data_IF_809675957810
#
_entry.id   IF_809675957810
#
_cell.length_a   1.000
_cell.length_b   1.000
_cell.length_c   1.000
_cell.angle_alpha   90.00
_cell.angle_beta   90.00
_cell.angle_gamma   90.00
#
_symmetry.space_group_name_H-M   'P 1'
#
loop_
_entity.id
_entity.type
_entity.pdbx_description
1 polymer ?
#
# COMPACT_ATOMS: atom_id res chain seq x y z
N UNK A 1 -0.17 -58.16 31.59
CA UNK A 1 0.28 -57.97 33.01
C UNK A 1 1.59 -57.96 32.57
N UNK A 2 1.77 -55.95 32.06
CA UNK A 2 2.64 -55.22 33.48
C UNK A 2 3.74 -55.14 33.57
N UNK A 3 4.80 -55.77 32.67
CA UNK A 3 6.19 -55.33 33.11
C UNK A 3 7.02 -54.37 31.47
N UNK A 4 6.99 -54.19 30.76
CA UNK A 4 7.33 -53.40 29.63
C UNK A 4 7.43 -51.70 29.13
N UNK A 5 5.84 -51.05 30.19
CA UNK A 5 5.53 -50.12 29.65
C UNK A 5 6.48 -48.68 30.49
N UNK A 6 7.07 -49.25 31.68
CA UNK A 6 7.95 -48.30 32.96
C UNK A 6 9.09 -47.87 32.27
N UNK A 7 9.92 -48.30 31.26
CA UNK A 7 10.94 -48.03 31.00
C UNK A 7 11.62 -47.12 30.31
N UNK A 8 10.07 -46.60 29.29
CA UNK A 8 10.35 -45.77 27.79
C UNK A 8 10.04 -44.11 28.70
N UNK A 9 9.40 -44.18 29.93
CA UNK A 9 8.83 -42.99 30.67
C UNK A 9 10.25 -42.25 31.24
N UNK A 10 11.30 -42.98 31.37
CA UNK A 10 12.52 -42.74 32.55
C UNK A 10 13.20 -42.18 31.41
N UNK A 11 13.44 -42.01 30.17
CA UNK A 11 14.34 -41.78 29.27
C UNK A 11 13.72 -40.34 29.31
N UNK A 12 12.49 -40.04 28.94
CA UNK A 12 11.44 -38.83 28.09
C UNK A 12 11.80 -37.52 29.52
N UNK A 13 11.63 -37.99 30.79
CA UNK A 13 12.01 -36.84 32.08
C UNK A 13 13.40 -36.85 32.25
N UNK A 14 14.75 -37.18 31.64
CA UNK A 14 15.76 -36.91 31.66
C UNK A 14 16.74 -36.02 30.49
N UNK A 15 15.18 -35.94 29.68
CA UNK A 15 15.83 -35.08 28.37
C UNK A 15 15.51 -33.70 28.88
N UNK A 16 14.13 -33.15 29.58
CA UNK A 16 13.76 -32.20 30.34
C UNK A 16 14.87 -31.18 31.00
N UNK A 17 15.84 -31.87 31.12
CA UNK A 17 16.92 -31.38 32.07
C UNK A 17 18.17 -30.92 31.79
N UNK A 18 18.55 -31.32 30.30
CA UNK A 18 19.49 -30.35 29.52
C UNK A 18 19.04 -28.71 29.57
N UNK A 19 19.18 -28.47 30.33
CA UNK A 19 19.51 -26.60 30.00
C UNK A 19 20.38 -26.30 28.80
N UNK A 20 18.85 -25.92 27.72
CA UNK A 20 19.35 -24.95 27.28
C UNK A 20 19.30 -23.97 28.01
N UNK A 21 20.22 -23.40 28.76
CA UNK A 21 20.54 -21.93 28.55
C UNK A 21 20.22 -21.26 27.65
N UNK A 22 18.62 -21.44 27.50
CA UNK A 22 18.20 -20.06 26.65
C UNK A 22 19.06 -18.81 27.49
N UNK A 23 19.92 -17.83 26.74
CA UNK A 23 19.92 -16.89 27.37
C UNK A 23 18.94 -16.25 27.06
N UNK A 24 17.95 -15.66 27.96
CA UNK A 24 17.07 -14.93 28.22
C UNK A 24 18.28 -13.79 27.95
N UNK A 25 18.16 -13.20 26.50
CA UNK A 25 18.81 -11.85 26.50
C UNK A 25 17.07 -11.11 27.02
N UNK A 26 17.91 -10.73 28.35
CA UNK A 26 17.08 -9.77 29.48
C UNK A 26 16.70 -8.68 28.25
N UNK A 27 15.96 -8.62 27.34
CA UNK A 27 15.46 -7.46 26.67
C UNK A 27 15.65 -5.80 27.39
N UNK A 28 16.59 -5.34 27.90
CA UNK A 28 17.20 -4.97 29.23
C UNK A 28 16.17 -3.20 28.73
N UNK A 29 15.84 -3.10 27.46
CA UNK A 29 15.27 -1.52 26.55
C UNK A 29 15.25 -2.33 25.29
N UNK A 30 13.63 -2.18 24.88
CA UNK A 30 13.48 -2.50 23.42
C UNK A 30 13.36 -0.89 22.76
N UNK A 31 14.12 -0.70 22.08
CA UNK A 31 14.42 0.45 20.98
C UNK A 31 13.04 0.73 20.50
N UNK A 32 12.46 1.29 20.82
CA UNK A 32 11.20 1.66 19.56
C UNK A 32 11.41 2.91 18.87
N UNK A 33 11.01 2.69 17.36
CA UNK A 33 10.81 3.97 16.07
C UNK A 33 9.26 4.23 16.47
N UNK A 34 8.94 5.51 16.66
CA UNK A 34 7.52 5.60 17.08
C UNK A 34 7.13 6.26 16.03
N UNK A 35 5.84 6.07 15.15
CA UNK A 35 5.41 6.81 13.55
C UNK A 35 3.93 6.65 14.64
N UNK A 36 3.68 8.62 14.60
CA UNK A 36 2.01 9.06 14.78
C UNK A 36 2.18 9.20 13.06
N UNK A 37 0.98 8.64 13.08
CA UNK A 37 0.33 9.52 11.57
C UNK A 37 -1.20 10.14 12.26
N UNK A 38 -1.28 11.26 11.80
CA UNK A 38 -2.57 12.14 11.92
C UNK A 38 -3.17 11.96 10.32
N UNK A 39 -4.37 11.55 10.60
CA UNK A 39 -4.96 12.02 8.70
C UNK A 39 -6.20 12.48 9.40
N UNK A 40 -7.09 13.58 8.33
CA UNK A 40 -8.26 14.56 8.13
C UNK A 40 -8.67 13.81 6.85
N UNK A 41 -9.75 13.22 6.72
CA UNK A 41 -10.21 12.88 5.47
C UNK A 41 -11.57 13.86 5.16
N UNK A 42 -11.49 14.16 4.19
CA UNK A 42 -13.00 14.97 3.63
C UNK A 42 -14.27 14.24 2.93
N UNK A 43 -14.38 14.88 2.99
CA UNK A 43 -16.00 14.05 2.95
C UNK A 43 -16.44 13.30 1.11
N UNK A 44 -15.27 13.83 0.40
CA UNK A 44 -14.50 13.10 -1.22
C UNK A 44 -13.85 12.29 -1.01
N UNK A 45 -13.27 11.78 0.16
CA UNK A 45 -12.44 10.32 0.05
C UNK A 45 -11.13 10.87 0.08
N UNK A 46 -10.64 11.91 -0.17
CA UNK A 46 -8.93 12.65 0.10
C UNK A 46 -8.45 12.59 1.38
N UNK A 47 -7.57 12.44 2.12
CA UNK A 47 -6.97 12.86 3.38
C UNK A 47 -6.05 13.45 3.08
N UNK A 48 -5.98 14.93 4.28
CA UNK A 48 -4.59 15.16 4.58
C UNK A 48 -4.26 14.51 5.75
N UNK A 49 -3.06 14.04 5.38
CA UNK A 49 -1.71 13.73 6.32
C UNK A 49 -0.45 14.03 6.64
N UNK A 50 -0.31 14.20 7.78
CA UNK A 50 0.75 14.42 8.76
C UNK A 50 1.35 13.27 9.57
N UNK A 51 2.42 12.70 9.41
CA UNK A 51 3.15 11.98 9.87
C UNK A 51 4.72 11.91 10.63
N UNK A 52 4.61 11.92 11.99
CA UNK A 52 6.32 12.18 12.61
C UNK A 52 6.66 10.66 12.87
N UNK A 53 7.95 9.77 12.30
CA UNK A 53 8.99 9.05 12.94
C UNK A 53 9.68 10.19 13.64
N UNK A 54 9.85 8.89 15.30
CA UNK A 54 10.58 9.46 15.61
C UNK A 54 11.79 8.17 16.41
N UNK A 55 12.89 8.41 16.19
CA UNK A 55 14.08 7.44 16.39
C UNK A 55 14.44 7.42 17.83
N UNK A 56 14.25 6.31 18.45
CA UNK A 56 15.01 6.04 19.43
C UNK A 56 16.25 6.69 20.31
N UNK A 57 17.24 7.04 19.70
CA UNK A 57 18.61 7.55 19.58
C UNK A 57 19.03 8.43 18.97
N UNK A 58 19.34 9.47 19.10
CA UNK A 58 20.27 10.66 18.72
C UNK A 58 21.21 9.82 17.25
N UNK A 59 22.19 9.04 17.89
CA UNK A 59 22.74 8.00 16.91
C UNK A 59 22.29 7.48 15.57
N UNK A 60 20.89 6.45 16.03
CA UNK A 60 20.29 6.11 15.24
C UNK A 60 20.02 6.80 14.18
N UNK A 61 19.69 8.28 14.83
CA UNK A 61 18.97 9.39 13.67
C UNK A 61 19.48 9.91 12.67
N UNK A 62 21.08 10.15 13.37
CA UNK A 62 22.20 10.91 12.64
C UNK A 62 22.44 9.43 11.90
N UNK A 63 22.65 8.58 11.67
CA UNK A 63 22.61 7.16 11.12
C UNK A 63 21.80 6.91 9.69
N UNK A 64 20.52 7.39 10.07
CA UNK A 64 19.66 7.27 9.54
C UNK A 64 19.69 7.92 8.24
N UNK A 65 20.02 9.42 8.93
CA UNK A 65 19.67 11.02 8.29
C UNK A 65 21.24 10.89 7.21
N UNK A 66 22.35 10.41 7.21
CA UNK A 66 24.15 10.40 6.90
C UNK A 66 23.62 9.31 5.71
N UNK A 67 22.64 7.90 6.16
CA UNK A 67 22.60 7.15 4.86
C UNK A 67 21.35 7.78 3.88
N UNK A 68 20.66 8.61 4.20
CA UNK A 68 19.49 9.51 3.13
C UNK A 68 19.44 10.58 3.33
N UNK A 69 20.41 11.37 3.12
CA UNK A 69 20.80 12.48 3.18
C UNK A 69 19.43 13.55 2.53
N UNK A 70 18.86 12.82 1.75
CA UNK A 70 17.29 12.91 0.69
C UNK A 70 16.32 12.42 1.90
N UNK A 71 15.34 13.32 2.15
CA UNK A 71 14.28 12.53 3.18
C UNK A 71 13.13 12.04 2.44
N UNK A 72 13.10 12.26 1.37
CA UNK A 72 12.07 11.88 0.27
C UNK A 72 12.11 10.29 -0.09
N UNK A 73 13.38 9.77 -0.02
CA UNK A 73 14.38 8.37 0.03
C UNK A 73 13.49 7.48 1.12
N UNK A 74 13.53 8.02 2.42
CA UNK A 74 12.97 7.33 3.70
C UNK A 74 11.27 7.03 3.29
N UNK A 75 10.87 7.95 2.53
CA UNK A 75 9.34 7.92 2.88
C UNK A 75 9.25 6.90 1.56
N UNK A 76 9.97 7.18 0.62
CA UNK A 76 9.72 6.03 -0.30
C UNK A 76 9.96 4.32 0.23
N UNK A 77 10.45 4.25 0.75
CA UNK A 77 11.18 3.17 1.31
C UNK A 77 10.33 2.68 2.65
N UNK A 78 10.08 3.28 3.82
CA UNK A 78 9.44 3.06 4.59
C UNK A 78 8.02 3.22 5.00
N UNK A 79 7.71 4.11 4.05
CA UNK A 79 6.25 4.18 3.11
C UNK A 79 5.59 3.32 3.26
N UNK A 80 6.49 2.02 2.56
CA UNK A 80 5.75 1.05 1.84
C UNK A 80 4.31 1.77 1.30
N UNK A 81 3.50 2.93 0.81
CA UNK A 81 2.46 3.67 0.68
C UNK A 81 2.71 4.36 -0.12
N UNK A 82 3.48 4.94 -0.52
CA UNK A 82 4.20 5.74 -1.76
C UNK A 82 3.69 4.85 -3.20
N UNK A 83 3.69 3.72 -3.07
CA UNK A 83 2.88 2.66 -3.96
C UNK A 83 1.61 2.56 -4.00
N UNK A 84 1.02 2.88 -3.28
CA UNK A 84 -0.17 1.96 -2.81
C UNK A 84 -1.36 3.18 -2.88
N UNK A 85 -0.37 4.45 -2.42
CA UNK A 85 -1.25 5.85 -2.52
C UNK A 85 -0.74 6.29 -3.33
N UNK A 86 -1.52 7.54 -3.60
CA UNK A 86 -0.93 8.58 -4.65
C UNK A 86 -1.19 9.73 -4.01
N UNK A 87 0.08 10.53 -3.35
CA UNK A 87 0.60 11.47 -3.09
C UNK A 87 0.38 13.04 -3.37
N UNK A 88 -0.31 14.00 -3.29
CA UNK A 88 0.00 15.26 -3.70
C UNK A 88 0.52 15.89 -2.49
N UNK A 89 1.58 17.24 -3.37
CA UNK A 89 2.18 18.48 -2.11
C UNK A 89 3.18 17.86 -1.30
N UNK A 90 3.80 16.45 -1.34
CA UNK A 90 4.65 16.30 -0.18
C UNK A 90 5.52 16.49 -0.07
N UNK A 91 5.36 17.18 1.57
CA UNK A 91 7.14 17.67 2.05
C UNK A 91 7.54 16.98 3.38
N UNK A 92 8.71 16.30 3.23
CA UNK A 92 9.64 15.48 3.72
C UNK A 92 10.48 16.30 4.85
N UNK A 93 10.77 16.00 5.64
CA UNK A 93 11.93 17.38 6.59
C UNK A 93 12.44 16.34 7.41
N UNK A 94 13.45 16.48 8.12
CA UNK A 94 14.38 16.40 9.18
C UNK A 94 14.30 17.07 10.36
N UNK A 95 14.25 17.03 11.50
CA UNK A 95 13.92 17.67 13.13
C UNK A 95 14.87 16.79 14.20
N UNK A 96 15.95 17.64 13.45
CA UNK A 96 16.69 17.24 14.47
C UNK A 96 17.02 17.84 15.65
N UNK A 97 16.27 18.28 16.58
CA UNK A 97 15.76 18.86 17.89
C UNK A 97 14.97 17.91 18.58
N UNK A 98 14.35 17.05 17.41
CA UNK A 98 13.57 15.74 18.34
C UNK A 98 13.72 14.50 17.80
N UNK A 99 14.92 14.40 17.24
CA UNK A 99 15.37 13.40 16.70
C UNK A 99 14.90 12.62 15.44
N UNK A 100 13.71 13.18 14.36
CA UNK A 100 12.42 12.83 13.96
C UNK A 100 12.54 13.38 12.59
N UNK A 101 11.66 12.26 11.73
CA UNK A 101 11.37 13.07 10.19
C UNK A 101 9.86 13.23 9.93
N UNK A 102 9.44 14.58 9.71
CA UNK A 102 8.24 14.60 9.65
C UNK A 102 7.76 14.78 7.71
N UNK A 103 6.63 13.69 7.46
CA UNK A 103 6.29 14.06 6.05
C UNK A 103 4.73 14.47 6.40
N UNK A 104 4.55 15.56 5.27
CA UNK A 104 3.23 16.00 5.32
C UNK A 104 2.93 16.15 3.91
N UNK A 105 1.40 15.26 3.52
CA UNK A 105 1.31 15.43 2.30
C UNK A 105 -0.43 14.93 2.15
N UNK A 106 -1.02 15.43 0.90
CA UNK A 106 -2.50 14.96 0.67
C UNK A 106 -2.42 13.40 0.06
N UNK A 107 -3.04 12.39 0.19
CA UNK A 107 -3.34 11.67 0.01
C UNK A 107 -4.45 11.06 -1.17
N UNK A 108 -4.59 11.39 -2.39
CA UNK A 108 -5.87 10.64 -2.81
C UNK A 108 -6.73 9.89 -2.62
N UNK A 109 -7.81 9.56 -2.89
CA UNK A 109 -8.42 8.52 -3.02
C UNK A 109 -8.34 7.47 -1.53
N UNK A 110 -7.86 8.00 -0.72
CA UNK A 110 -7.62 7.30 0.87
C UNK A 110 -8.62 6.80 1.17
N UNK A 111 -10.11 7.05 1.30
CA UNK A 111 -11.49 6.70 1.38
C UNK A 111 -11.88 6.58 0.29
N UNK A 112 -12.72 5.08 -0.42
CA UNK A 112 -13.54 4.81 -1.58
C UNK A 112 -14.80 4.20 -1.46
N UNK A 113 -16.03 5.04 -2.00
CA UNK A 113 -17.03 4.23 -1.76
C UNK A 113 -17.33 2.73 -2.52
N UNK A 114 -17.30 1.97 -2.02
CA UNK A 114 -17.67 0.36 -2.29
C UNK A 114 -18.89 -0.23 -1.81
N UNK A 115 -20.21 -0.27 -2.28
CA UNK A 115 -21.15 -1.11 -1.80
C UNK A 115 -21.87 0.02 -0.89
N UNK A 116 -22.09 0.89 -1.81
CA UNK A 116 -22.63 2.26 -0.31
C UNK A 116 -21.64 2.57 0.68
N UNK A 117 -20.81 2.13 1.16
CA UNK A 117 -20.48 2.31 2.48
C UNK A 117 -18.70 2.62 2.11
N UNK A 118 -18.29 3.43 2.86
CA UNK A 118 -16.41 3.83 2.46
C UNK A 118 -15.83 3.07 3.11
N UNK A 119 -14.59 3.08 2.54
CA UNK A 119 -13.67 1.96 2.90
C UNK A 119 -12.23 2.88 2.94
N UNK A 120 -11.39 2.59 4.26
CA UNK A 120 -10.17 3.29 4.19
C UNK A 120 -9.28 1.98 4.60
N UNK A 121 -8.59 2.16 4.00
CA UNK A 121 -7.32 0.80 4.09
C UNK A 121 -6.63 1.23 5.30
N UNK A 122 -6.62 0.80 6.02
CA UNK A 122 -5.49 0.86 7.47
C UNK A 122 -4.58 0.46 7.21
N UNK A 123 -4.56 -0.96 6.94
CA UNK A 123 -3.79 -2.18 6.82
C UNK A 123 -3.62 -3.24 7.83
N UNK A 124 -3.43 -4.51 7.40
CA UNK A 124 -3.37 -5.83 8.20
C UNK A 124 -2.85 -5.76 9.38
N UNK A 125 -2.85 -6.72 10.68
CA UNK A 125 -1.96 -7.19 11.57
C UNK A 125 -1.94 -5.57 12.42
N UNK A 126 -3.16 -4.42 12.44
CA UNK A 126 -3.85 -3.24 13.12
C UNK A 126 -4.85 -3.23 13.62
N UNK A 127 -4.74 -3.10 15.22
CA UNK A 127 -5.75 -3.09 16.17
C UNK A 127 -6.87 -1.67 16.06
N UNK A 128 -7.90 -1.33 16.13
CA UNK A 128 -8.78 -0.28 16.26
C UNK A 128 -8.87 -0.14 17.41
N UNK A 129 -7.75 0.64 18.42
CA UNK A 129 -8.23 1.25 19.79
C UNK A 129 -9.07 1.75 20.28
N UNK A 130 -9.90 2.65 19.40
CA UNK A 130 -11.17 3.59 19.73
C UNK A 130 -11.50 3.84 18.47
N UNK A 131 -13.02 4.27 18.45
CA UNK A 131 -13.59 4.92 17.46
C UNK A 131 -15.06 5.64 18.43
N UNK A 132 -15.23 7.36 17.90
CA UNK A 132 -16.21 8.03 18.01
C UNK A 132 -16.66 8.78 16.80
N UNK A 133 -17.73 9.11 16.66
CA UNK A 133 -18.43 10.49 15.45
C UNK A 133 -17.28 11.08 15.04
N UNK A 134 -16.13 11.58 15.25
CA UNK A 134 -15.52 12.38 14.89
C UNK A 134 -13.71 11.24 14.48
N UNK A 135 -13.44 11.04 15.38
CA UNK A 135 -11.93 10.18 14.98
C UNK A 135 -12.25 8.33 15.03
N UNK A 136 -11.32 7.83 14.68
CA UNK A 136 -11.00 6.60 14.61
C UNK A 136 -9.52 6.46 15.33
N UNK A 137 -9.21 5.59 16.20
CA UNK A 137 -7.43 5.33 16.79
C UNK A 137 -7.26 3.66 16.26
N UNK A 138 -6.29 3.70 15.76
CA UNK A 138 -5.35 2.33 15.19
C UNK A 138 -4.31 1.94 16.04
N UNK A 139 -3.96 1.51 16.24
CA UNK A 139 -2.30 0.62 16.55
C UNK A 139 -1.93 -0.33 15.92
N UNK A 140 -0.64 -0.22 15.56
CA UNK A 140 0.37 -1.78 14.83
C UNK A 140 1.70 -1.33 15.57
N UNK A 141 1.87 -2.65 15.54
CA UNK A 141 3.22 -3.38 16.23
C UNK A 141 3.72 -3.94 15.24
N UNK A 142 4.90 -3.50 15.02
CA UNK A 142 5.93 -5.14 14.00
C UNK A 142 6.90 -4.86 14.11
N UNK A 143 7.49 -5.76 13.67
CA UNK A 143 9.69 -5.78 14.17
C UNK A 143 10.22 -4.79 13.35
N UNK A 144 10.96 -4.09 13.78
CA UNK A 144 11.91 -2.97 12.88
C UNK A 144 13.71 -4.15 12.07
N UNK A 145 14.59 -3.24 12.31
CA UNK A 145 15.53 -3.77 11.46
C UNK A 145 16.33 -3.82 13.10
N UNK A 146 17.16 -5.13 13.16
CA UNK A 146 18.15 -5.66 14.45
C UNK A 146 16.84 -5.38 15.53
N UNK A 147 17.22 -5.09 16.44
CA UNK A 147 16.53 -5.44 18.02
C UNK A 147 15.43 -4.12 18.56
N UNK A 148 15.09 -3.28 17.31
CA UNK A 148 14.04 -2.72 17.38
C UNK A 148 12.29 -2.99 17.22
N UNK A 149 11.65 -2.18 17.62
CA UNK A 149 10.23 -2.53 17.26
C UNK A 149 9.65 -1.23 16.94
N UNK A 150 8.99 -1.26 15.98
CA UNK A 150 8.08 -0.22 15.14
C UNK A 150 6.36 -0.17 15.60
N UNK A 151 6.30 1.05 16.33
CA UNK A 151 4.92 1.34 17.01
C UNK A 151 4.31 2.75 16.09
N UNK A 152 3.19 2.41 15.62
CA UNK A 152 2.80 3.04 14.72
C UNK A 152 0.96 3.62 15.32
N UNK A 153 1.03 4.85 15.47
CA UNK A 153 -0.21 4.94 15.92
C UNK A 153 -0.93 5.72 14.84
N UNK A 154 -2.25 5.70 14.50
CA UNK A 154 -2.83 6.42 13.33
C UNK A 154 -4.10 6.70 14.17
N UNK A 155 -4.57 8.44 14.28
CA UNK A 155 -5.22 8.98 14.51
C UNK A 155 -5.95 9.85 13.30
N UNK A 156 -7.52 9.02 12.72
CA UNK A 156 -8.05 9.64 11.32
C UNK A 156 -9.34 10.02 12.21
N UNK A 157 -9.41 11.64 11.66
CA UNK A 157 -10.34 12.26 12.05
C UNK A 157 -11.46 11.66 10.20
N UNK A 158 -12.70 12.03 10.97
CA UNK A 158 -13.53 11.42 9.87
C UNK A 158 -14.49 12.73 9.67
N UNK A 159 -15.11 12.91 8.37
CA UNK A 159 -15.87 13.79 8.00
C UNK A 159 -17.26 13.96 8.50
N UNK A 160 -17.65 15.00 8.77
CA UNK A 160 -18.92 15.28 9.64
C UNK A 160 -20.01 14.63 9.39
N UNK A 161 -20.66 13.51 10.37
CA UNK A 161 -21.71 13.21 9.92
C UNK A 161 -21.41 11.29 9.28
N UNK A 162 -20.04 11.43 9.39
CA UNK A 162 -19.68 9.73 9.14
C UNK A 162 -20.57 8.91 10.59
N UNK A 163 -21.06 7.81 10.32
CA UNK A 163 -21.50 7.00 11.27
C UNK A 163 -21.51 5.38 11.25
N UNK A 164 -21.52 4.25 11.85
CA UNK A 164 -21.56 3.10 11.59
C UNK A 164 -20.04 2.69 11.47
N UNK A 165 -19.47 3.08 12.17
CA UNK A 165 -18.10 2.21 11.89
C UNK A 165 -17.70 0.86 12.82
N UNK A 166 -16.74 0.11 11.59
CA UNK A 166 -16.64 -1.17 11.31
C UNK A 166 -15.02 -1.23 11.11
N UNK A 167 -13.97 -2.19 11.52
CA UNK A 167 -12.75 -2.19 11.04
C UNK A 167 -12.53 -4.18 11.29
N UNK A 168 -12.01 -4.10 10.08
CA UNK A 168 -11.86 -6.10 10.08
C UNK A 168 -10.72 -5.91 10.22
N UNK A 169 -10.01 -6.43 11.58
CA UNK A 169 -8.43 -6.69 11.28
C UNK A 169 -8.07 -7.65 10.50
N UNK A 170 -8.88 -8.50 9.82
CA UNK A 170 -8.03 -9.62 9.11
C UNK A 170 -7.55 -8.96 7.50
N UNK A 171 -8.92 -7.96 7.15
CA UNK A 171 -8.46 -7.08 5.75
C UNK A 171 -7.36 -6.00 6.04
N UNK A 172 -8.29 -5.71 7.23
CA UNK A 172 -6.93 -4.10 7.19
C UNK A 172 -8.37 -3.15 6.83
N UNK A 173 -9.17 -3.25 6.56
CA UNK A 173 -10.15 -2.23 6.30
C UNK A 173 -11.33 -1.43 7.14
N UNK A 174 -11.43 -0.40 7.25
CA UNK A 174 -12.34 0.30 7.89
C UNK A 174 -13.18 0.98 7.36
N UNK A 175 -14.24 0.82 7.74
CA UNK A 175 -15.32 1.06 6.97
C UNK A 175 -16.63 2.13 7.73
N UNK A 176 -17.14 3.19 7.01
CA UNK A 176 -18.32 4.21 7.49
C UNK A 176 -19.19 4.45 6.13
N UNK A 177 -20.22 4.60 6.82
CA UNK A 177 -21.38 5.20 6.22
C UNK A 177 -21.45 6.98 6.40
N UNK A 178 -21.96 7.38 5.22
CA UNK A 178 -21.69 9.21 4.84
C UNK A 178 -23.13 9.14 4.66
N UNK A 179 -24.02 9.58 4.76
CA UNK A 179 -25.16 10.19 4.52
C UNK A 179 -24.84 11.89 3.47
N UNK A 180 -24.67 11.64 2.37
CA UNK A 180 -24.37 13.15 1.73
C UNK A 180 -25.75 13.00 0.76
N UNK A 181 -26.10 14.30 0.16
CA UNK A 181 -27.05 14.62 -0.66
C UNK A 181 -26.53 14.69 -1.80
N UNK A 182 -27.15 13.66 -2.94
CA UNK A 182 -26.65 13.78 -4.32
C UNK A 182 -26.36 14.97 -4.95
N UNK A 183 -25.11 14.88 -5.20
CA UNK A 183 -24.73 16.07 -6.30
C UNK A 183 -25.38 16.14 -7.66
N UNK A 184 -26.43 17.21 -7.87
CA UNK A 184 -26.83 17.28 -9.38
C UNK A 184 -26.05 18.22 -9.74
N UNK A 185 -25.17 18.10 -11.31
CA UNK A 185 -24.42 19.13 -11.85
C UNK A 185 -23.85 18.74 -13.67
N UNK A 186 -22.78 19.34 -13.46
CA UNK A 186 -22.32 18.73 -14.95
C UNK A 186 -21.69 17.79 -14.74
N UNK A 187 -21.58 16.30 -15.09
CA UNK A 187 -20.71 15.43 -15.45
C UNK A 187 -19.06 15.54 -16.04
N UNK A 188 -18.02 15.68 -15.51
CA UNK A 188 -17.02 15.73 -16.42
C UNK A 188 -15.68 14.64 -15.02
N UNK A 189 -14.69 14.55 -15.71
CA UNK A 189 -13.28 13.59 -15.55
C UNK A 189 -11.89 13.61 -15.78
N UNK A 190 -11.54 13.58 -15.26
CA UNK A 190 -10.11 13.77 -15.23
C UNK A 190 -9.28 12.35 -15.33
N UNK A 191 -8.45 11.53 -16.08
CA UNK A 191 -8.29 10.09 -15.48
C UNK A 191 -6.46 10.32 -16.29
N UNK A 192 -5.85 10.00 -15.16
CA UNK A 192 -4.26 9.42 -15.46
C UNK A 192 -4.39 8.04 -15.33
N UNK A 193 -3.28 7.84 -15.93
CA UNK A 193 -3.00 6.82 -16.25
C UNK A 193 -1.28 6.54 -15.61
N UNK A 194 -0.54 5.66 -14.94
CA UNK A 194 0.69 5.07 -14.51
C UNK A 194 0.97 3.77 -14.66
N UNK A 195 2.03 3.51 -15.22
CA UNK A 195 2.37 2.04 -15.96
C UNK A 195 3.81 1.66 -15.99
N UNK A 196 4.39 0.00 -15.66
CA UNK A 196 5.62 0.10 -15.71
C UNK A 196 5.86 -0.18 -16.80
N UNK A 197 7.02 0.84 -17.51
CA UNK A 197 7.33 0.26 -18.93
C UNK A 197 8.13 -1.26 -19.11
N UNK A 198 8.54 -1.21 -18.43
CA UNK A 198 9.17 -2.80 -18.48
C UNK A 198 8.81 -3.95 -17.41
N UNK A 199 7.86 -4.85 -17.16
CA UNK A 199 8.21 -5.86 -16.53
C UNK A 199 9.25 -7.15 -16.42
N UNK A 200 9.71 -7.94 -15.56
CA UNK A 200 10.47 -8.55 -15.07
C UNK A 200 9.87 -10.08 -15.81
N UNK A 201 10.18 -11.24 -16.50
CA UNK A 201 9.67 -12.30 -16.80
C UNK A 201 9.70 -13.64 -15.26
N UNK A 202 10.59 -13.01 -14.90
CA UNK A 202 11.11 -13.88 -13.78
C UNK A 202 10.52 -13.89 -12.59
N UNK A 203 9.71 -12.39 -13.01
CA UNK A 203 9.00 -11.94 -11.37
C UNK A 203 7.43 -12.14 -11.61
N UNK A 204 6.78 -12.54 -12.52
CA UNK A 204 5.15 -12.71 -13.00
C UNK A 204 4.29 -13.00 -11.72
N UNK A 205 5.16 -13.70 -11.06
CA UNK A 205 4.21 -14.18 -9.69
C UNK A 205 4.50 -12.70 -8.84
N UNK A 206 5.62 -12.18 -8.17
CA UNK A 206 5.34 -11.07 -7.51
C UNK A 206 4.75 -9.87 -8.27
N UNK A 207 4.38 -9.53 -9.26
CA UNK A 207 3.29 -9.08 -9.80
C UNK A 207 1.94 -8.81 -9.61
N UNK A 208 1.67 -10.38 -9.44
CA UNK A 208 0.37 -10.65 -9.24
C UNK A 208 0.15 -10.37 -7.32
N UNK A 209 0.62 -9.85 -6.69
CA UNK A 209 0.48 -10.07 -5.51
C UNK A 209 1.06 -8.77 -4.90
N UNK A 210 -0.29 -8.11 -4.68
CA UNK A 210 -0.46 -6.91 -3.57
C UNK A 210 0.29 -7.39 -2.33
N UNK A 211 0.36 -8.13 -1.25
CA UNK A 211 0.90 -8.35 -0.16
C UNK A 211 2.38 -8.41 -0.46
N UNK A 212 3.27 -8.81 -1.42
CA UNK A 212 4.62 -8.68 -1.25
C UNK A 212 5.22 -6.85 -1.03
N UNK A 213 6.03 -7.21 -0.67
CA UNK A 213 6.72 -5.39 -0.40
C UNK A 213 6.18 -4.74 -0.26
N UNK A 214 4.75 -4.81 0.40
CA UNK A 214 4.00 -3.34 0.62
C UNK A 214 3.14 -3.17 -0.73
N UNK A 215 3.26 -4.01 -1.69
CA UNK A 215 2.00 -3.37 -3.10
C UNK A 215 3.15 -2.72 -4.13
N UNK A 216 4.35 -2.97 -3.70
CA UNK A 216 5.16 -2.31 -5.09
C UNK A 216 4.99 -2.44 -6.74
N UNK A 217 4.36 -3.69 -6.50
CA UNK A 217 5.00 -4.17 -7.60
C UNK A 217 3.58 -4.18 -8.35
N UNK A 218 2.75 -3.09 -8.72
CA UNK A 218 1.30 -2.93 -9.19
C UNK A 218 2.39 -3.20 -11.27
N UNK A 219 1.42 -3.48 -11.59
CA UNK A 219 2.04 -3.02 -13.32
C UNK A 219 0.93 -1.71 -14.21
N UNK A 220 -0.24 -1.60 -13.40
CA UNK A 220 -1.03 -0.44 -14.20
C UNK A 220 -1.00 0.49 -12.40
N UNK A 221 -1.36 1.72 -12.24
CA UNK A 221 -2.76 2.75 -11.98
C UNK A 221 -3.35 3.46 -13.16
N UNK A 222 -4.50 3.28 -12.52
CA UNK A 222 -5.98 4.19 -12.57
C UNK A 222 -6.18 5.14 -11.74
N UNK A 223 -5.70 6.57 -12.11
CA UNK A 223 -6.25 7.55 -11.00
C UNK A 223 -7.54 8.52 -11.90
N UNK A 224 -8.37 7.97 -11.68
CA UNK A 224 -9.79 8.79 -11.58
C UNK A 224 -10.37 9.95 -10.75
N UNK A 225 -10.43 11.29 -11.14
CA UNK A 225 -10.92 12.13 -10.75
C UNK A 225 -12.40 12.86 -11.05
N UNK A 226 -13.10 13.39 -10.72
CA UNK A 226 -14.38 12.91 -10.76
C UNK A 226 -13.90 15.41 -11.01
N UNK A 227 -13.77 15.47 -11.87
CA UNK A 227 -13.88 17.23 -12.12
C UNK A 227 -14.84 17.88 -12.04
N UNK A 228 -15.96 17.43 -12.30
CA UNK A 228 -17.27 17.74 -12.31
C UNK A 228 -17.71 17.98 -11.30
N UNK A 229 -19.49 18.82 -11.30
CA UNK A 229 -20.52 19.29 -10.13
C UNK A 229 -21.03 17.94 -10.13
N UNK A 230 -21.48 17.16 -10.45
CA UNK A 230 -22.53 16.03 -10.28
C UNK A 230 -21.80 14.92 -10.09
N UNK A 231 -22.39 14.18 -9.09
CA UNK A 231 -21.83 12.63 -8.30
C UNK A 231 -21.79 11.54 -10.09
N UNK A 232 -20.26 11.01 -9.25
CA UNK A 232 -20.38 9.83 -10.56
C UNK A 232 -20.55 8.25 -10.05
N UNK A 233 -21.55 7.56 -10.35
CA UNK A 233 -21.72 6.13 -9.87
C UNK A 233 -21.42 5.08 -10.86
N UNK A 234 -21.55 3.68 -9.95
CA UNK A 234 -20.71 2.58 -10.38
C UNK A 234 -19.90 2.77 -11.51
N UNK A 235 -18.94 3.37 -11.02
CA UNK A 235 -17.77 3.37 -11.61
C UNK A 235 -16.75 2.03 -11.72
N UNK A 236 -16.35 1.55 -12.74
CA UNK A 236 -15.80 0.18 -13.29
C UNK A 236 -14.64 0.17 -13.81
N UNK A 237 -13.70 -0.24 -13.46
CA UNK A 237 -12.18 -0.15 -13.86
C UNK A 237 -11.52 -1.49 -13.80
N UNK A 238 -11.33 -1.78 -15.47
CA UNK A 238 -10.70 -3.33 -15.52
C UNK A 238 -9.30 -2.88 -16.64
N UNK A 239 -8.54 -4.36 -16.25
CA UNK A 239 -7.21 -4.59 -16.98
C UNK A 239 -6.80 -5.48 -17.88
N UNK A 240 -5.72 -5.35 -18.96
CA UNK A 240 -5.26 -6.66 -19.70
C UNK A 240 -4.11 -6.65 -19.82
N UNK A 241 -3.18 -7.77 -19.80
CA UNK A 241 -2.01 -7.76 -20.33
C UNK A 241 -2.15 -8.41 -21.23
N UNK A 242 -1.47 -8.25 -22.75
CA UNK A 242 -1.42 -8.78 -23.70
C UNK A 242 -2.32 -10.24 -23.60
N UNK A 243 -1.64 -10.82 -24.46
CA UNK A 243 -2.57 -12.63 -24.09
C UNK A 243 -1.68 -12.81 -22.90
N UNK A 244 -0.80 -12.42 -22.07
CA UNK A 244 -0.28 -12.58 -21.06
C UNK A 244 -1.47 -13.36 -19.43
N UNK A 245 -2.86 -12.15 -19.69
CA UNK A 245 -3.71 -12.13 -18.75
C UNK A 245 -4.95 -12.38 -19.13
N UNK A 246 -6.01 -12.24 -19.05
CA UNK A 246 -7.25 -12.81 -18.91
C UNK A 246 -7.98 -10.86 -18.63
N UNK A 247 -8.43 -10.44 -19.22
CA UNK A 247 -9.30 -9.50 -18.41
C UNK A 247 -9.11 -9.26 -16.77
N UNK A 248 -9.13 -8.66 -16.02
CA UNK A 248 -9.20 -8.41 -14.54
C UNK A 248 -10.66 -8.52 -14.01
N UNK A 249 -11.10 -8.90 -13.25
CA UNK A 249 -12.40 -8.59 -12.09
C UNK A 249 -12.89 -6.94 -12.39
N UNK A 250 -13.54 -6.99 -12.54
CA UNK A 250 -14.17 -5.11 -12.66
C UNK A 250 -13.98 -4.69 -11.09
N UNK A 251 -12.83 -3.91 -10.84
CA UNK A 251 -13.50 -3.25 -9.61
C UNK A 251 -14.77 -2.11 -9.49
N UNK A 252 -15.35 -2.26 -8.93
CA UNK A 252 -16.15 -1.36 -8.93
C UNK A 252 -16.45 -0.29 -7.45
N UNK A 253 -16.83 1.06 -8.19
CA UNK A 253 -16.73 1.47 -6.72
C UNK A 253 -18.26 2.36 -7.12
N UNK A 254 -19.35 2.48 -5.80
CA UNK A 254 -20.55 3.00 -5.82
C UNK A 254 -20.83 4.08 -6.01
N UNK A 255 -19.62 5.32 -5.45
CA UNK A 255 -20.38 6.37 -5.88
C UNK A 255 -18.53 7.20 -5.63
N UNK A 256 -17.96 8.23 -7.14
CA UNK A 256 -16.64 9.33 -6.77
C UNK A 256 -17.69 10.80 -6.87
N UNK A 257 -17.59 11.39 -5.53
CA UNK A 257 -18.27 12.67 -5.45
C UNK A 257 -17.35 13.68 -6.37
N UNK A 258 -17.83 15.00 -6.35
CA UNK A 258 -17.38 15.90 -6.92
C UNK A 258 -15.52 16.60 -6.53
N UNK A 259 -14.75 16.59 -6.88
CA UNK A 259 -13.86 16.64 -6.81
C UNK A 259 -12.89 15.71 -5.97
N UNK A 260 -13.35 14.03 -5.99
CA UNK A 260 -12.87 13.78 -5.55
C UNK A 260 -12.20 12.35 -6.45
N UNK A 261 -11.21 11.26 -5.99
CA UNK A 261 -10.49 10.62 -6.31
C UNK A 261 -10.58 8.78 -6.18
N UNK A 262 -10.66 8.42 -7.26
CA UNK A 262 -9.94 6.91 -6.96
C UNK A 262 -8.76 6.82 -7.66
N UNK A 263 -8.33 5.78 -7.10
CA UNK A 263 -6.62 5.41 -6.79
C UNK A 263 -6.72 3.73 -7.12
N UNK A 264 -6.51 3.35 -8.26
CA UNK A 264 -7.01 1.33 -8.54
C UNK A 264 -5.53 0.94 -8.92
N UNK A 265 -5.59 -0.73 -8.53
CA UNK A 265 -4.48 -0.86 -9.11
C UNK A 265 -4.27 -2.03 -9.59
N UNK A 266 -3.56 -2.63 -10.85
CA UNK A 266 -3.81 -3.70 -11.25
C UNK A 266 -2.47 -4.27 -10.74
N UNK A 267 -2.85 -5.60 -10.14
CA UNK A 267 -1.89 -7.06 -9.68
C UNK A 267 -2.32 -8.32 -10.49
N UNK A 268 -2.02 -8.20 -11.91
CA UNK A 268 -2.21 -9.44 -12.88
C UNK A 268 -1.61 -10.66 -12.09
N UNK A 269 -2.87 -11.76 -12.44
CA UNK A 269 -2.48 -13.05 -12.50
C UNK A 269 -1.96 -13.56 -13.69
N UNK A 270 -0.61 -13.45 -14.01
CA UNK A 270 0.19 -13.92 -15.69
C UNK A 270 0.21 -15.02 -15.77
N UNK A 271 -0.04 -15.48 -16.65
CA UNK A 271 -0.08 -16.55 -17.66
C UNK A 271 1.57 -17.25 -17.33
N UNK A 272 2.20 -18.15 -17.08
CA UNK A 272 3.23 -18.71 -17.05
C UNK A 272 4.09 -18.81 -18.18
N UNK A 273 3.06 -18.87 -19.34
CA UNK A 273 4.38 -19.00 -20.84
C UNK A 273 5.13 -17.50 -20.73
N UNK A 274 4.75 -16.78 -19.83
CA UNK A 274 6.12 -15.07 -19.78
C UNK A 274 7.67 -15.83 -19.64
N UNK A 275 7.26 -17.00 -18.70
CA UNK A 275 8.96 -17.08 -18.48
C UNK A 275 9.60 -18.09 -19.63
N UNK A 276 8.96 -18.26 -20.53
CA UNK A 276 9.24 -18.92 -21.70
C UNK A 276 10.09 -18.39 -22.80
N UNK A 277 10.14 -16.64 -22.40
CA UNK A 277 10.82 -15.35 -23.28
C UNK A 277 11.97 -15.61 -23.20
N UNK A 278 12.85 -15.96 -24.02
CA UNK A 278 14.44 -15.71 -23.58
C UNK A 278 15.10 -14.47 -24.36
N UNK A 279 14.22 -13.49 -24.85
CA UNK A 279 14.22 -12.28 -25.50
C UNK A 279 13.03 -11.27 -24.71
N UNK A 280 13.66 -10.17 -25.23
CA UNK A 280 12.69 -9.34 -24.63
C UNK A 280 11.43 -9.23 -25.73
N UNK A 281 10.24 -9.12 -25.33
CA UNK A 281 8.98 -9.06 -26.20
C UNK A 281 8.13 -7.63 -25.80
N UNK A 282 7.55 -7.16 -26.86
CA UNK A 282 6.15 -6.23 -26.20
C UNK A 282 5.05 -7.14 -25.83
N UNK A 283 4.40 -6.10 -25.21
CA UNK A 283 2.82 -6.50 -25.21
C UNK A 283 1.73 -5.26 -24.73
N UNK A 284 0.40 -5.35 -25.08
CA UNK A 284 -0.02 -4.69 -24.91
C UNK A 284 -0.89 -4.67 -23.45
N UNK A 285 -0.47 -3.36 -22.41
CA UNK A 285 -1.65 -2.76 -21.67
C UNK A 285 -2.59 -2.51 -21.71
N UNK A 286 -3.62 -3.05 -21.64
CA UNK A 286 -5.23 -2.43 -21.73
C UNK A 286 -5.80 -2.23 -20.87
N UNK A 287 -6.47 -1.03 -20.88
CA UNK A 287 -7.09 -0.31 -19.39
C UNK A 287 -8.65 0.14 -20.04
N UNK A 288 -9.60 -0.26 -19.48
CA UNK A 288 -11.11 0.09 -19.59
C UNK A 288 -11.99 0.35 -18.45
N UNK A 289 -12.22 1.33 -18.62
CA UNK A 289 -13.38 2.24 -17.29
C UNK A 289 -14.44 2.71 -18.20
N UNK A 290 -15.73 2.71 -16.87
CA UNK A 290 -17.07 2.66 -17.52
C UNK A 290 -17.84 2.93 -16.25
N UNK A 291 -18.35 4.17 -16.46
CA UNK A 291 -19.18 4.72 -15.05
C UNK A 291 -20.63 5.54 -15.69
N UNK A 292 -21.45 5.96 -14.63
CA UNK A 292 -22.74 6.61 -14.77
C UNK A 292 -22.81 7.69 -14.36
N UNK A 293 -23.49 9.02 -15.09
CA UNK A 293 -23.88 9.97 -14.19
C UNK A 293 -25.15 9.80 -13.25
N UNK A 294 -25.52 10.63 -12.64
CA UNK A 294 -26.82 10.55 -11.73
C UNK A 294 -28.22 10.31 -12.21
N UNK A 295 -28.49 10.80 -13.86
CA UNK A 295 -29.05 10.36 -14.37
C UNK A 295 -29.12 8.97 -15.38
N UNK A 296 -28.24 8.70 -14.92
CA UNK A 296 -28.25 6.76 -15.60
C UNK A 296 -27.57 6.84 -16.70
N UNK A 297 -26.63 8.37 -17.11
CA UNK A 297 -26.08 7.99 -18.78
C UNK A 297 -24.94 7.53 -18.41
N UNK A 298 -24.81 6.59 -19.39
CA UNK A 298 -22.88 5.69 -19.27
C UNK A 298 -21.99 6.23 -20.07
N UNK A 299 -21.17 6.31 -19.73
CA UNK A 299 -19.74 6.84 -20.46
C UNK A 299 -18.56 5.73 -20.58
N UNK A 300 -17.90 5.57 -21.14
CA UNK A 300 -17.17 4.41 -21.60
C UNK A 300 -15.66 4.93 -21.98
N UNK A 301 -14.64 4.36 -21.92
CA UNK A 301 -13.43 4.63 -22.45
C UNK A 301 -12.36 3.64 -22.63
N UNK A 302 -11.43 3.54 -23.60
CA UNK A 302 -10.40 2.13 -23.05
C UNK A 302 -9.21 3.17 -23.90
N UNK A 303 -7.85 2.72 -23.47
CA UNK A 303 -6.43 3.06 -23.49
C UNK A 303 -6.05 1.72 -23.51
N UNK A 304 -4.78 2.21 -24.66
CA UNK A 304 -3.71 0.44 -24.71
C UNK A 304 -2.31 1.61 -25.07
N UNK A 305 -1.67 0.70 -23.91
CA UNK A 305 -0.27 1.42 -23.83
C UNK A 305 0.98 0.05 -23.98
N UNK A 306 1.49 0.64 -24.78
CA UNK A 306 2.85 -0.79 -25.37
C UNK A 306 3.83 -1.09 -24.37
N UNK A 307 4.51 -1.94 -23.29
CA UNK A 307 5.31 -1.91 -22.59
C UNK A 307 6.22 -3.37 -23.27
N UNK A 308 7.32 -3.16 -22.48
CA UNK A 308 8.70 -4.28 -22.81
C UNK A 308 8.12 -5.20 -21.72
N UNK A 309 8.25 -6.43 -22.36
CA UNK A 309 8.42 -7.83 -21.10
C UNK A 309 9.81 -8.18 -21.25
N UNK A 310 10.85 -8.18 -20.37
CA UNK A 310 12.24 -8.81 -20.47
C UNK A 310 12.23 -10.30 -20.39
N UNK A 311 13.20 -10.64 -21.36
CA UNK A 311 12.98 -12.20 -21.23
C UNK A 311 13.79 -12.51 -19.78
N UNK A 312 13.36 -14.50 -19.79
CA UNK A 312 13.35 -14.93 -18.17
C UNK A 312 14.75 -14.42 -17.70
N UNK A 313 16.04 -14.29 -18.72
CA UNK A 313 17.40 -14.00 -18.24
C UNK A 313 17.72 -12.11 -17.98
N UNK A 314 16.76 -11.30 -18.02
CA UNK A 314 17.13 -10.18 -18.26
C UNK A 314 16.86 -9.62 -16.97
N UNK A 315 17.21 -8.65 -16.38
CA UNK A 315 17.05 -8.22 -14.89
C UNK A 315 17.09 -6.58 -15.06
N UNK A 316 15.79 -5.71 -14.33
CA UNK A 316 16.28 -4.48 -14.44
C UNK A 316 16.58 -3.99 -12.92
N UNK A 317 17.40 -3.35 -12.73
CA UNK A 317 17.89 -2.77 -11.27
C UNK A 317 16.96 -1.83 -11.09
N UNK A 318 16.22 -1.21 -12.14
CA UNK A 318 15.06 -0.12 -11.31
C UNK A 318 14.13 -0.09 -12.02
N UNK A 319 13.04 0.20 -11.39
CA UNK A 319 12.14 0.75 -12.69
C UNK A 319 11.27 2.32 -11.72
N UNK A 320 12.06 2.85 -11.31
CA UNK A 320 11.27 4.47 -10.66
C UNK A 320 11.58 5.20 -12.22
N UNK A 321 10.13 5.68 -12.16
CA UNK A 321 9.85 6.75 -12.99
C UNK A 321 11.21 8.03 -12.82
N UNK A 322 11.44 8.66 -13.19
CA UNK A 322 12.44 10.02 -13.38
C UNK A 322 11.85 10.61 -12.47
N UNK A 323 10.79 11.13 -12.11
CA UNK A 323 10.23 11.99 -11.14
C UNK A 323 9.87 11.90 -9.75
N UNK A 324 10.15 10.48 -9.41
CA UNK A 324 10.54 9.37 -8.37
C UNK A 324 11.80 9.23 -7.96
N UNK A 325 13.25 9.63 -8.83
CA UNK A 325 14.62 9.58 -8.31
C UNK A 325 14.70 10.90 -7.87
N UNK A 326 15.76 10.56 -6.46
CA UNK A 326 16.14 11.75 -5.64
C UNK A 326 17.39 11.55 -5.71
N UNK A 327 18.03 11.43 -7.09
CA UNK A 327 19.38 11.13 -7.21
C UNK A 327 20.61 10.48 -6.55
N UNK A 328 20.01 9.40 -5.66
CA UNK A 328 21.02 8.66 -4.52
C UNK A 328 20.94 7.42 -5.46
N UNK A 329 21.95 6.69 -5.21
CA UNK A 329 22.54 5.53 -5.00
C UNK A 329 21.47 4.37 -5.44
N UNK A 330 20.76 4.44 -4.52
CA UNK A 330 18.92 3.32 -4.19
C UNK A 330 18.43 3.46 -5.11
N UNK A 331 18.32 4.57 -5.95
CA UNK A 331 17.40 4.85 -6.90
C UNK A 331 17.87 3.49 -8.42
N UNK A 332 18.77 3.70 -8.29
CA UNK A 332 20.00 2.58 -9.53
C UNK A 332 19.37 1.14 -9.28
N UNK A 333 19.11 1.10 -7.95
CA UNK A 333 18.80 -0.62 -7.32
C UNK A 333 17.38 -0.60 -6.67
N UNK A 334 16.45 -0.55 -6.80
CA UNK A 334 15.13 -0.67 -6.59
C UNK A 334 14.88 -1.63 -6.22
N UNK A 335 14.92 -2.33 -7.57
CA UNK A 335 14.77 -4.14 -7.76
C UNK A 335 15.74 -4.86 -6.91
N UNK A 336 16.63 -4.38 -6.25
CA UNK A 336 17.62 -5.48 -5.74
C UNK A 336 17.06 -6.65 -5.22
N UNK A 337 16.34 -6.12 -4.30
CA UNK A 337 15.48 -7.09 -3.42
C UNK A 337 15.18 -8.25 -4.65
N UNK A 338 14.60 -8.16 -4.85
CA UNK A 338 13.87 -9.20 -6.13
C UNK A 338 15.20 -10.03 -6.81
N UNK A 339 16.06 -9.78 -6.76
CA UNK A 339 17.15 -10.78 -7.20
C UNK A 339 17.31 -12.25 -6.56
N UNK A 340 16.69 -12.35 -5.36
CA UNK A 340 16.32 -13.66 -4.43
C UNK A 340 15.15 -14.79 -5.43
N UNK A 341 14.14 -13.87 -5.96
CA UNK A 341 13.02 -14.23 -6.65
C UNK A 341 13.80 -14.79 -8.02
N UNK A 342 14.76 -14.33 -8.66
CA UNK A 342 15.16 -14.38 -9.98
C UNK A 342 15.58 -15.86 -10.12
#
# INVERSE_FOLDING_TARGET
MFQKRKILILIIIFLILFSISSYSQTITRVNTIRINMFGVLDDKGDMNLNVKFTFPTNAMYIQIKTAYPNPYVIVRNLLGSSSTMEFRDAKVSYEDQSNSLRLIAKVLGAAVNKRQRWNVNIGKNTEMLYSDSQKALFLSVQPAFEDNVMIQTFTLNLPKGATDFKFDPKTGIFTYLLNRNPAKGKTNVDVNFKYKPRIMSALYKVYGNPELLNGQYWIAKTIFTNTGTSDIVELRISYKLGDYSSWSPESIYSLVAPGGTIVDFYYPIISPNIAQLKTASFADLQIKYSYKDINGKTYSDSVSYRIQILGINQFEFSNLPEEERTGVWIDDFANVPLLSAF
#
